data_IF_561346620799
#
_entry.id   IF_561346620799
#
_cell.length_a   1.000
_cell.length_b   1.000
_cell.length_c   1.000
_cell.angle_alpha   90.00
_cell.angle_beta   90.00
_cell.angle_gamma   90.00
#
_symmetry.space_group_name_H-M   'P 1'
#
loop_
_entity.id
_entity.type
_entity.pdbx_description
1 polymer ?
#
# COMPACT_ATOMS: atom_id res chain seq x y z
N UNK A 1 -10.71 2.69 0.83
CA UNK A 1 -12.24 3.74 0.42
C UNK A 1 -12.80 3.80 2.13
N UNK A 2 -13.55 3.21 2.55
CA UNK A 2 -14.26 3.25 3.89
C UNK A 2 -13.89 3.71 5.19
N UNK A 3 -12.03 3.58 5.28
CA UNK A 3 -11.26 4.35 6.56
C UNK A 3 -11.19 5.58 6.08
N UNK A 4 -11.12 6.32 4.63
CA UNK A 4 -11.14 7.56 4.39
C UNK A 4 -11.98 7.99 4.53
N UNK A 5 -13.19 7.37 4.34
CA UNK A 5 -15.06 7.95 4.86
C UNK A 5 -15.51 8.29 5.96
N UNK A 6 -14.63 7.58 6.85
CA UNK A 6 -14.98 7.68 8.30
C UNK A 6 -13.94 8.36 8.91
N UNK A 7 -13.03 8.85 8.28
CA UNK A 7 -11.96 9.35 8.82
C UNK A 7 -12.59 11.21 8.54
N UNK A 8 -13.77 11.11 7.06
CA UNK A 8 -14.64 12.97 7.08
C UNK A 8 -13.79 13.06 5.61
N UNK A 9 -12.61 12.12 5.14
CA UNK A 9 -12.23 12.56 3.61
C UNK A 9 -13.17 12.07 2.55
N UNK A 10 -13.19 12.74 1.21
CA UNK A 10 -13.62 12.38 0.01
C UNK A 10 -13.08 11.73 -0.77
N UNK A 11 -13.47 10.43 -0.24
CA UNK A 11 -12.41 9.41 -1.23
C UNK A 11 -13.46 9.76 -2.88
N UNK A 12 -11.89 9.34 -3.90
CA UNK A 12 -11.80 9.43 -4.73
C UNK A 12 -11.49 7.88 -5.35
N UNK A 13 -12.09 6.71 -5.92
CA UNK A 13 -11.88 5.70 -6.41
C UNK A 13 -11.34 5.64 -8.15
N UNK A 14 -10.07 5.36 -8.50
CA UNK A 14 -9.70 4.90 -10.03
C UNK A 14 -9.39 3.59 -9.74
N UNK A 15 -10.34 2.75 -10.82
CA UNK A 15 -10.23 1.35 -10.95
C UNK A 15 -10.82 1.35 -12.23
N UNK A 16 -10.00 1.23 -13.33
CA UNK A 16 -10.42 1.49 -15.05
C UNK A 16 -11.24 -0.37 -14.96
N UNK A 17 -10.62 -1.70 -14.48
CA UNK A 17 -11.46 -2.38 -14.50
C UNK A 17 -12.32 -3.00 -14.32
N UNK A 18 -12.00 -2.69 -12.79
CA UNK A 18 -13.16 -2.89 -11.77
C UNK A 18 -14.67 -1.87 -12.72
N UNK A 19 -14.69 -0.78 -13.16
CA UNK A 19 -15.58 -0.07 -13.15
C UNK A 19 -16.20 -0.46 -14.92
N UNK A 20 -15.38 -0.94 -15.48
CA UNK A 20 -16.07 -1.96 -16.35
C UNK A 20 -17.08 -3.00 -16.42
N UNK A 21 -16.45 -3.74 -14.93
CA UNK A 21 -17.33 -4.73 -14.84
C UNK A 21 -18.04 -4.94 -13.80
N UNK A 22 -18.52 -3.35 -12.97
CA UNK A 22 -18.66 -2.97 -11.52
C UNK A 22 -19.97 -2.19 -11.86
N UNK A 23 -19.55 -1.43 -12.54
CA UNK A 23 -20.33 0.23 -12.65
C UNK A 23 -19.43 1.16 -11.48
N UNK A 24 -20.76 2.29 -11.58
CA UNK A 24 -20.66 3.34 -9.95
C UNK A 24 -19.52 4.11 -10.35
N UNK A 25 -19.32 5.14 -9.06
CA UNK A 25 -18.82 6.10 -8.84
C UNK A 25 -17.35 6.16 -8.42
N UNK A 26 -16.75 5.88 -10.21
CA UNK A 26 -15.38 5.48 -10.25
C UNK A 26 -14.99 6.79 -10.81
N UNK A 27 -13.37 7.47 -10.39
CA UNK A 27 -13.03 8.74 -11.21
C UNK A 27 -11.39 8.09 -12.24
N UNK A 28 -11.07 8.86 -13.83
CA UNK A 28 -9.78 8.46 -14.27
C UNK A 28 -8.52 9.56 -13.28
N UNK A 29 -7.58 8.80 -13.82
CA UNK A 29 -6.75 8.90 -13.12
C UNK A 29 -6.12 10.85 -13.28
N UNK A 30 -6.48 11.28 -14.20
CA UNK A 30 -6.18 12.91 -14.71
C UNK A 30 -7.47 13.27 -13.10
N UNK A 31 -8.22 13.27 -12.88
CA UNK A 31 -9.44 13.63 -11.84
C UNK A 31 -8.48 13.38 -10.56
N UNK A 32 -7.96 12.36 -10.50
CA UNK A 32 -7.53 11.94 -8.90
C UNK A 32 -6.21 12.86 -8.56
N UNK A 33 -5.15 13.08 -10.19
CA UNK A 33 -4.17 14.10 -10.11
C UNK A 33 -4.33 15.23 -9.88
N UNK A 34 -5.30 16.00 -10.00
CA UNK A 34 -6.19 17.27 -10.06
C UNK A 34 -6.42 17.77 -8.52
N UNK A 35 -7.13 16.36 -7.95
CA UNK A 35 -8.27 16.81 -7.04
C UNK A 35 -7.68 16.22 -5.15
N UNK A 36 -7.30 14.99 -5.73
CA UNK A 36 -6.60 14.41 -4.26
C UNK A 36 -5.58 15.09 -3.15
N UNK A 37 -5.96 14.96 -2.07
CA UNK A 37 -4.63 15.86 -1.49
C UNK A 37 -3.15 14.49 -1.09
N UNK A 38 -4.32 13.22 -0.73
CA UNK A 38 -3.76 12.19 -0.63
C UNK A 38 -4.17 10.92 -1.44
N UNK A 39 -2.60 10.64 -2.32
CA UNK A 39 -3.09 9.77 -2.90
C UNK A 39 -2.30 7.93 -2.46
N UNK A 40 -3.05 7.13 -2.63
CA UNK A 40 -2.76 5.45 -2.43
C UNK A 40 -2.52 4.55 -3.42
N UNK A 41 -1.85 4.10 -4.06
CA UNK A 41 -2.24 2.65 -4.76
C UNK A 41 -2.48 1.50 -3.95
N UNK A 42 -3.13 0.71 -4.81
CA UNK A 42 -3.48 -0.82 -3.86
C UNK A 42 -3.66 -1.33 -5.28
N UNK A 43 -2.96 -1.65 -6.70
CA UNK A 43 -3.16 -2.11 -8.08
C UNK A 43 -2.13 -3.56 -8.09
N UNK A 44 -2.35 -4.38 -8.49
CA UNK A 44 -1.24 -5.26 -9.01
C UNK A 44 -0.91 -4.57 -10.04
N UNK A 45 0.81 -5.24 -9.82
CA UNK A 45 1.62 -4.82 -10.91
C UNK A 45 1.48 -5.74 -12.31
N UNK A 46 1.15 -4.61 -13.48
CA UNK A 46 1.05 -5.69 -14.88
C UNK A 46 1.77 -4.60 -15.75
N UNK A 47 2.42 -5.16 -16.24
CA UNK A 47 3.49 -4.65 -17.50
C UNK A 47 3.35 -4.31 -18.51
N UNK A 48 1.41 -4.93 -19.31
CA UNK A 48 1.24 -5.09 -20.80
C UNK A 48 -0.65 -4.64 -20.20
N UNK A 49 -0.78 -4.67 -21.95
CA UNK A 49 -2.62 -4.67 -21.69
C UNK A 49 -3.35 -2.97 -21.50
N UNK A 50 -4.25 -3.00 -21.57
CA UNK A 50 -4.90 -1.47 -21.72
C UNK A 50 -4.73 -1.02 -19.94
N UNK A 51 -4.75 -2.06 -19.05
CA UNK A 51 -4.49 -1.58 -17.89
C UNK A 51 -3.23 -1.89 -17.14
N UNK A 52 -2.46 -1.28 -17.68
CA UNK A 52 -0.84 -1.85 -17.81
C UNK A 52 -0.98 -0.79 -16.33
N UNK A 53 -0.07 -1.50 -15.45
CA UNK A 53 0.43 -0.62 -13.76
C UNK A 53 1.64 -0.22 -14.07
N UNK A 54 2.53 -0.75 -14.53
CA UNK A 54 4.31 -0.53 -14.33
C UNK A 54 4.26 1.26 -14.43
N UNK A 55 4.64 1.49 -13.61
CA UNK A 55 5.15 3.56 -13.88
C UNK A 55 3.85 3.63 -14.21
N UNK A 56 2.71 3.54 -13.90
CA UNK A 56 1.22 3.88 -14.03
C UNK A 56 1.21 5.78 -13.35
N UNK A 57 2.35 5.94 -12.32
CA UNK A 57 2.57 7.38 -11.81
C UNK A 57 4.45 7.62 -12.20
N UNK A 58 3.68 7.68 -13.74
CA UNK A 58 5.70 8.11 -14.58
C UNK A 58 5.61 9.51 -14.03
N UNK A 59 6.75 10.53 -14.91
CA UNK A 59 7.22 11.96 -14.29
C UNK A 59 5.53 13.11 -14.81
N UNK A 60 5.04 12.25 -15.83
CA UNK A 60 3.92 13.10 -16.51
C UNK A 60 2.67 13.06 -15.25
N UNK A 61 2.53 11.98 -14.95
CA UNK A 61 1.40 11.92 -14.18
C UNK A 61 2.25 12.64 -12.58
N UNK A 62 3.24 12.40 -12.31
CA UNK A 62 3.71 13.18 -11.00
C UNK A 62 3.91 14.97 -11.17
N UNK A 63 4.50 14.95 -12.61
CA UNK A 63 3.86 16.78 -12.51
C UNK A 63 2.61 16.94 -12.85
N UNK A 64 1.70 16.43 -13.17
CA UNK A 64 0.14 16.70 -13.24
C UNK A 64 -0.37 16.52 -11.87
N UNK A 65 0.49 16.44 -10.52
CA UNK A 65 -0.14 16.84 -9.73
C UNK A 65 -0.56 17.99 -8.86
N UNK A 66 -1.50 18.53 -8.76
CA UNK A 66 -1.70 19.79 -8.27
C UNK A 66 -1.94 20.05 -6.71
N UNK A 67 -2.23 19.40 -6.02
CA UNK A 67 -2.82 19.27 -4.61
C UNK A 67 -2.27 18.39 -4.09
N UNK A 68 -1.24 17.19 -4.25
CA UNK A 68 -1.02 15.59 -3.74
C UNK A 68 0.17 16.44 -2.74
N UNK A 69 0.07 16.19 -1.39
CA UNK A 69 0.64 16.52 0.19
C UNK A 69 1.10 14.76 0.15
N UNK A 70 0.39 13.44 -0.20
CA UNK A 70 1.24 12.37 0.43
C UNK A 70 0.78 11.80 -0.57
N UNK A 71 2.15 10.88 -0.71
CA UNK A 71 1.88 9.73 -2.43
C UNK A 71 2.46 8.98 -0.91
N UNK A 72 1.07 7.49 -1.40
CA UNK A 72 1.36 5.90 -0.63
C UNK A 72 1.69 4.94 -1.76
N UNK A 73 2.80 4.37 -1.44
CA UNK A 73 3.04 3.22 -2.35
C UNK A 73 3.25 1.68 -1.28
N UNK A 74 2.38 1.42 -1.09
CA UNK A 74 1.54 0.36 -0.32
C UNK A 74 1.52 -1.13 -0.99
N UNK A 75 1.68 -1.14 -2.50
CA UNK A 75 1.22 -1.96 -3.42
C UNK A 75 2.36 -2.79 -4.00
N UNK A 76 3.33 -2.40 -4.64
CA UNK A 76 3.84 -2.83 -5.29
C UNK A 76 4.88 -2.31 -5.86
N UNK A 77 6.50 -2.73 -5.64
CA UNK A 77 7.55 -1.92 -6.66
C UNK A 77 7.58 -1.72 -7.82
N UNK A 78 7.69 -0.65 -8.55
CA UNK A 78 7.68 -0.27 -10.18
C UNK A 78 5.89 0.05 -10.62
N UNK A 79 5.10 0.09 -9.55
CA UNK A 79 3.91 0.97 -9.51
C UNK A 79 3.90 2.53 -9.89
N UNK A 80 5.31 3.23 -9.14
CA UNK A 80 5.47 4.47 -9.33
C UNK A 80 7.13 4.40 -9.11
N UNK A 81 7.34 5.10 -10.56
CA UNK A 81 8.61 5.85 -11.08
C UNK A 81 9.54 6.19 -9.96
N UNK A 82 10.41 5.32 -9.20
CA UNK A 82 11.53 5.90 -8.20
C UNK A 82 12.22 6.98 -8.68
N UNK A 83 13.07 7.11 -10.58
CA UNK A 83 13.33 8.51 -10.36
C UNK A 83 12.74 9.36 -10.73
N UNK A 84 11.59 9.48 -11.28
CA UNK A 84 10.12 10.49 -11.92
C UNK A 84 10.36 10.98 -10.35
N UNK A 85 9.64 9.99 -9.01
CA UNK A 85 9.56 10.32 -7.84
C UNK A 85 10.57 11.58 -6.86
N UNK A 86 11.76 10.70 -7.09
CA UNK A 86 12.89 11.51 -6.36
C UNK A 86 12.84 13.27 -7.37
N UNK A 87 12.42 13.33 -8.07
CA UNK A 87 12.35 14.79 -8.68
C UNK A 87 11.40 15.32 -8.12
N UNK A 88 10.27 14.63 -7.93
CA UNK A 88 9.05 15.26 -7.33
C UNK A 88 9.30 15.78 -6.50
N UNK A 89 9.69 14.82 -5.55
CA UNK A 89 9.94 15.45 -4.20
C UNK A 89 11.08 16.13 -3.62
N UNK A 90 12.37 16.60 -4.70
CA UNK A 90 13.49 17.54 -4.21
C UNK A 90 12.59 18.79 -4.74
N UNK A 91 11.86 18.90 -5.45
CA UNK A 91 11.18 19.81 -5.65
C UNK A 91 9.71 20.72 -5.08
N UNK A 92 9.49 20.10 -4.58
CA UNK A 92 7.82 20.76 -3.47
C UNK A 92 7.65 19.55 -2.35
N UNK A 93 6.30 19.80 -1.79
CA UNK A 93 5.95 19.84 -0.71
C UNK A 93 5.39 18.38 -0.78
N UNK A 94 5.56 17.41 -1.54
CA UNK A 94 4.56 16.48 -1.58
C UNK A 94 5.71 15.53 -0.40
N UNK A 95 5.15 15.10 0.89
CA UNK A 95 5.59 13.68 1.41
C UNK A 95 5.33 12.56 0.55
N UNK A 96 6.40 11.30 0.64
CA UNK A 96 6.10 9.99 0.30
C UNK A 96 6.26 8.97 1.24
N UNK A 97 5.44 7.90 0.99
CA UNK A 97 5.18 6.80 1.90
C UNK A 97 5.44 5.86 1.27
N UNK A 98 6.59 5.19 1.31
CA UNK A 98 6.90 3.47 0.39
C UNK A 98 7.34 2.27 1.36
N UNK A 99 6.54 1.50 1.01
CA UNK A 99 6.65 0.16 1.57
C UNK A 99 7.10 -0.95 0.68
N UNK A 100 6.65 -0.82 -0.84
CA UNK A 100 7.40 -1.50 -2.03
C UNK A 100 7.85 -0.85 -3.01
N UNK A 101 9.14 -1.34 -3.23
CA UNK A 101 10.31 -0.31 -3.71
C UNK A 101 10.83 -1.38 -5.07
N UNK A 102 11.10 -0.08 -6.15
CA UNK A 102 11.93 -1.08 -7.12
C UNK A 102 12.91 -1.88 -7.35
N UNK A 103 13.63 -2.71 -7.67
CA UNK A 103 14.70 -3.41 -7.19
C UNK A 103 15.12 -4.26 -6.46
N UNK A 104 13.97 -4.43 -5.07
CA UNK A 104 14.26 -5.28 -4.14
C UNK A 104 14.44 -6.72 -3.89
N UNK A 105 15.86 -6.70 -3.06
CA UNK A 105 16.37 -5.90 -1.97
C UNK A 105 17.01 -4.82 -2.22
N UNK A 106 17.58 -4.54 -3.35
CA UNK A 106 18.72 -3.35 -3.49
C UNK A 106 17.50 -2.42 -3.61
N UNK A 107 17.16 -1.33 -2.52
CA UNK A 107 16.38 -0.10 -2.44
C UNK A 107 17.36 1.06 -3.28
N UNK A 108 16.53 2.03 -3.70
CA UNK A 108 16.99 3.29 -3.72
C UNK A 108 17.13 4.02 -2.69
N UNK A 109 18.59 4.34 -2.40
CA UNK A 109 19.23 4.86 -1.20
C UNK A 109 18.87 6.23 -0.76
N UNK A 110 18.69 6.93 -1.84
CA UNK A 110 18.52 8.59 -1.77
C UNK A 110 17.07 8.38 -1.68
N UNK A 111 16.25 8.09 -2.32
CA UNK A 111 14.69 8.13 -2.59
C UNK A 111 14.64 7.35 -0.98
N UNK A 112 15.17 5.97 -0.21
CA UNK A 112 14.66 6.47 1.33
C UNK A 112 15.49 7.46 2.41
N UNK A 113 16.36 8.10 2.17
CA UNK A 113 16.58 9.58 2.51
C UNK A 113 15.56 10.49 3.06
N UNK A 114 15.06 10.46 1.25
CA UNK A 114 14.07 11.48 1.24
C UNK A 114 12.35 11.23 1.59
N UNK A 115 12.18 9.79 1.81
CA UNK A 115 10.79 9.63 2.20
C UNK A 115 10.21 9.88 3.59
N UNK A 116 9.03 10.32 3.80
CA UNK A 116 8.74 10.50 4.95
C UNK A 116 8.29 8.99 5.99
N UNK A 117 8.13 7.77 5.60
CA UNK A 117 8.07 7.18 6.13
C UNK A 117 8.87 6.05 4.52
N UNK A 118 9.18 4.97 5.23
CA UNK A 118 10.25 3.91 4.39
C UNK A 118 10.06 2.65 5.19
N UNK A 119 9.23 1.62 4.68
CA UNK A 119 9.29 0.31 5.28
C UNK A 119 9.41 -0.52 4.70
N UNK A 120 10.34 -1.75 4.81
CA UNK A 120 10.93 -2.99 4.06
C UNK A 120 9.98 -4.04 3.64
N UNK A 121 8.57 -3.50 3.12
CA UNK A 121 7.49 -4.59 2.20
C UNK A 121 6.58 -5.11 3.26
N UNK A 122 6.56 -4.27 4.48
CA UNK A 122 5.60 -5.35 5.34
C UNK A 122 4.31 -4.58 6.07
N UNK A 123 3.54 -3.50 5.07
CA UNK A 123 2.29 -3.16 4.91
C UNK A 123 1.23 -4.07 5.61
N UNK A 124 1.24 -4.81 4.86
CA UNK A 124 0.45 -6.81 4.78
C UNK A 124 0.75 -7.43 6.08
N UNK A 125 1.92 -6.88 6.79
CA UNK A 125 2.47 -7.84 7.52
C UNK A 125 1.80 -7.83 9.10
N UNK A 126 0.71 -8.34 9.45
CA UNK A 126 -0.06 -8.82 10.26
C UNK A 126 -0.63 -9.54 10.85
N UNK A 127 -0.45 -10.46 11.89
CA UNK A 127 -0.68 -11.46 12.22
C UNK A 127 -1.64 -12.20 11.53
N UNK A 128 -3.21 -11.73 11.85
CA UNK A 128 -4.25 -11.84 11.17
C UNK A 128 -4.31 -11.92 9.66
N UNK A 129 -3.67 -10.72 9.36
CA UNK A 129 -3.43 -10.56 7.69
C UNK A 129 -3.25 -12.27 6.81
N UNK A 130 -2.12 -12.40 7.97
CA UNK A 130 -1.35 -13.79 7.18
C UNK A 130 -2.20 -14.86 7.57
N UNK A 131 -2.89 -15.11 8.55
CA UNK A 131 -3.91 -16.20 8.50
C UNK A 131 -4.94 -16.39 7.79
N UNK A 132 -5.22 -15.26 7.42
CA UNK A 132 -6.64 -14.65 6.40
C UNK A 132 -6.38 -15.10 5.20
N UNK A 133 -4.55 -14.78 4.71
CA UNK A 133 -4.15 -15.66 3.19
C UNK A 133 -4.12 -16.49 3.45
N UNK A 134 -3.84 -17.26 4.31
CA UNK A 134 -3.49 -18.99 4.79
C UNK A 134 -4.68 -19.79 4.10
N UNK A 135 -5.91 -18.92 4.95
CA UNK A 135 -6.88 -19.57 4.70
C UNK A 135 -7.70 -19.83 3.56
N UNK A 136 -7.65 -18.82 2.81
CA UNK A 136 -7.96 -17.91 1.52
C UNK A 136 -7.44 -18.86 0.86
N UNK A 137 -6.57 -19.16 0.49
CA UNK A 137 -5.26 -20.22 -0.10
C UNK A 137 -6.26 -21.11 -0.04
N UNK A 138 -6.20 -22.04 0.87
CA UNK A 138 -6.47 -23.30 0.96
C UNK A 138 -8.02 -23.84 0.95
N UNK A 139 -9.25 -22.47 1.23
CA UNK A 139 -10.43 -22.45 0.68
C UNK A 139 -10.14 -22.80 -0.71
N UNK A 140 -9.71 -21.89 -1.45
CA UNK A 140 -9.33 -22.04 -3.25
C UNK A 140 -8.78 -23.60 -3.24
N UNK A 141 -8.32 -23.98 -2.40
CA UNK A 141 -7.63 -25.42 -3.00
C UNK A 141 -8.91 -26.42 -3.01
N UNK A 142 -9.53 -26.09 -1.55
CA UNK A 142 -10.74 -27.22 -1.26
C UNK A 142 -11.80 -27.34 -2.63
N UNK A 143 -12.10 -26.17 -3.07
CA UNK A 143 -12.87 -25.83 -4.18
C UNK A 143 -12.79 -26.46 -5.09
N UNK A 144 -11.06 -26.34 -5.52
CA UNK A 144 -10.83 -27.22 -7.02
C UNK A 144 -10.44 -28.33 -6.71
N UNK A 145 -10.23 -29.10 -5.88
CA UNK A 145 -10.16 -29.78 -5.50
C UNK A 145 -11.35 -31.03 -4.95
N UNK A 146 -12.16 -30.38 -4.85
CA UNK A 146 -12.95 -31.19 -3.87
C UNK A 146 -12.53 -31.83 -2.72
N UNK A 147 -11.86 -31.63 -1.88
CA UNK A 147 -11.25 -31.41 -0.59
C UNK A 147 -11.80 -30.93 0.55
N UNK A 148 -11.50 -31.75 1.66
CA UNK A 148 -11.56 -30.59 3.03
C UNK A 148 -10.21 -30.71 3.48
N UNK A 149 -9.69 -29.80 3.92
CA UNK A 149 -8.28 -29.41 4.47
C UNK A 149 -8.53 -29.29 5.75
N UNK A 150 -8.08 -30.08 7.13
CA UNK A 150 -8.19 -29.77 8.18
C UNK A 150 -7.26 -28.76 8.87
N UNK A 151 -7.01 -28.35 9.94
CA UNK A 151 -6.15 -27.16 10.99
C UNK A 151 -6.11 -26.03 10.14
N UNK A 152 -7.24 -25.48 9.15
CA UNK A 152 -7.08 -24.03 9.03
C UNK A 152 -7.10 -23.03 10.14
N UNK A 153 -5.98 -21.98 8.99
CA UNK A 153 -6.31 -21.07 10.29
C UNK A 153 -7.58 -20.29 10.51
N UNK A 154 -7.94 -19.71 11.25
CA UNK A 154 -9.55 -18.45 11.72
C UNK A 154 -9.10 -17.38 12.37
N UNK A 155 -8.85 -16.77 11.20
CA UNK A 155 -8.40 -15.63 12.08
C UNK A 155 -9.44 -14.94 12.87
N UNK A 156 -9.07 -13.99 13.63
CA UNK A 156 -9.88 -12.96 14.29
C UNK A 156 -10.60 -12.40 13.86
N UNK A 157 -11.73 -12.05 13.40
CA UNK A 157 -12.34 -10.86 12.53
C UNK A 157 -11.67 -9.54 13.27
N UNK A 158 -11.23 -8.67 12.55
CA UNK A 158 -10.52 -7.73 12.79
C UNK A 158 -11.83 -6.95 12.59
N UNK A 159 -11.90 -6.23 13.81
CA UNK A 159 -12.45 -5.02 14.62
C UNK A 159 -12.79 -3.81 14.23
N UNK A 160 -12.21 -4.32 12.87
CA UNK A 160 -12.61 -2.89 11.45
C UNK A 160 -14.01 -2.65 11.69
N UNK A 161 -15.00 -2.72 12.05
CA UNK A 161 -16.25 -2.16 12.20
C UNK A 161 -16.45 -1.50 12.85
N UNK A 162 -16.88 -1.50 14.19
CA UNK A 162 -17.49 -0.83 14.96
C UNK A 162 -16.91 0.09 16.02
N UNK A 163 -15.63 -0.27 16.29
CA UNK A 163 -14.60 0.74 17.89
C UNK A 163 -13.90 0.97 17.37
N UNK A 164 -12.97 1.51 16.51
CA UNK A 164 -12.13 2.45 15.95
C UNK A 164 -12.74 3.63 16.16
N UNK A 165 -12.94 4.35 16.78
CA UNK A 165 -13.77 5.66 17.15
C UNK A 165 -12.28 6.44 17.15
N UNK A 166 -11.35 6.66 17.15
CA UNK A 166 -10.32 7.72 17.35
C UNK A 166 -9.30 7.44 16.59
N UNK A 167 -8.31 8.08 15.80
CA UNK A 167 -7.27 8.20 15.09
C UNK A 167 -6.54 8.04 16.05
N UNK A 168 -6.05 8.28 17.42
CA UNK A 168 -5.31 7.84 18.48
C UNK A 168 -5.06 6.25 18.43
N UNK A 169 -6.17 5.69 18.55
CA UNK A 169 -6.54 4.26 18.48
C UNK A 169 -5.55 3.63 17.13
N UNK A 170 -5.99 4.27 16.51
CA UNK A 170 -4.79 4.15 14.92
C UNK A 170 -3.30 3.75 15.05
N UNK A 171 -2.94 5.09 15.79
CA UNK A 171 -1.75 5.57 15.71
C UNK A 171 -0.82 4.82 17.00
N UNK A 172 -1.51 4.56 17.95
CA UNK A 172 -1.08 3.62 18.94
C UNK A 172 -0.61 2.36 18.49
N UNK A 173 -1.51 2.10 17.31
CA UNK A 173 -1.68 0.56 17.14
C UNK A 173 -0.16 0.33 16.36
N UNK A 174 0.56 0.87 15.75
CA UNK A 174 1.51 0.73 14.48
C UNK A 174 2.07 2.32 14.68
N UNK A 175 3.69 2.17 14.72
CA UNK A 175 4.47 3.08 14.47
C UNK A 175 5.28 2.83 13.21
N UNK A 176 4.94 3.73 11.88
CA UNK A 176 5.97 3.20 10.52
C UNK A 176 7.52 3.89 10.92
N UNK A 177 7.06 5.28 11.22
CA UNK A 177 8.79 5.86 11.65
C UNK A 177 9.64 4.79 12.52
N UNK A 178 9.10 3.88 13.50
CA UNK A 178 10.14 3.24 14.03
C UNK A 178 10.71 2.52 13.12
N UNK A 179 10.07 1.23 12.23
CA UNK A 179 10.86 0.50 10.97
C UNK A 179 11.54 1.74 10.02
N UNK A 180 11.13 2.90 9.59
CA UNK A 180 11.68 3.82 9.13
C UNK A 180 13.55 3.96 9.22
N UNK A 181 13.10 4.29 10.69
CA UNK A 181 14.29 4.76 11.25
C UNK A 181 15.72 2.88 11.40
N UNK A 182 14.96 1.87 11.54
CA UNK A 182 15.48 1.00 11.39
C UNK A 182 16.30 0.39 9.56
N UNK A 183 15.21 0.76 8.89
CA UNK A 183 15.35 0.93 7.38
C UNK A 183 16.77 1.92 6.84
N UNK A 184 16.51 3.10 7.39
CA UNK A 184 17.74 4.08 7.23
C UNK A 184 19.19 3.89 7.48
N UNK A 185 18.96 3.03 9.14
CA UNK A 185 19.86 2.48 9.98
C UNK A 185 20.79 1.75 9.01
N UNK A 186 20.07 0.67 8.35
CA UNK A 186 21.01 -0.23 7.57
C UNK A 186 20.28 -0.96 6.56
N UNK A 187 20.32 0.08 5.54
CA UNK A 187 19.26 -0.35 3.73
C UNK A 187 19.90 -1.68 3.37
N UNK A 188 21.04 -2.16 3.89
CA UNK A 188 21.36 -3.44 2.98
C UNK A 188 20.89 -4.90 3.82
N UNK A 189 20.08 -4.62 5.14
CA UNK A 189 19.22 -5.40 5.80
C UNK A 189 17.71 -5.34 5.67
N UNK A 190 17.31 -5.03 4.36
CA UNK A 190 15.69 -4.66 3.62
C UNK A 190 15.13 -6.20 3.41
N UNK A 191 15.91 -7.46 3.11
CA UNK A 191 15.51 -8.70 3.35
C UNK A 191 15.30 -9.49 4.66
N UNK A 192 16.35 -9.12 5.92
CA UNK A 192 16.63 -10.06 7.11
C UNK A 192 15.16 -8.99 7.89
N UNK A 193 15.19 -7.86 7.55
CA UNK A 193 14.46 -6.39 8.44
C UNK A 193 12.76 -6.91 8.24
N UNK A 194 12.40 -7.53 6.69
CA UNK A 194 11.27 -8.15 6.39
C UNK A 194 10.72 -9.53 6.69
N UNK A 195 12.30 -10.17 6.82
CA UNK A 195 11.57 -11.83 6.93
C UNK A 195 11.91 -12.00 8.13
N UNK A 196 12.21 -11.59 9.47
CA UNK A 196 12.39 -11.15 10.63
C UNK A 196 11.03 -10.44 11.41
N UNK A 197 10.39 -9.74 10.49
CA UNK A 197 9.73 -8.74 10.82
C UNK A 197 8.85 -9.49 12.13
N UNK A 198 8.49 -8.77 13.37
CA UNK A 198 7.99 -9.52 14.70
C UNK A 198 6.42 -8.92 13.79
N UNK A 199 5.35 -9.81 13.64
CA UNK A 199 3.68 -9.57 13.15
C UNK A 199 3.25 -8.85 14.13
N UNK A 200 2.41 -7.78 13.54
CA UNK A 200 2.11 -6.92 14.72
C UNK A 200 0.25 -7.79 14.60
N UNK A 201 -0.14 -7.19 15.57
CA UNK A 201 -1.72 -7.60 15.94
C UNK A 201 -2.46 -6.40 14.85
N UNK A 202 -3.92 -6.91 13.99
CA UNK A 202 -4.46 -5.71 13.82
C UNK A 202 -5.52 -5.09 14.51
N UNK A 203 -5.68 -3.62 14.00
CA UNK A 203 -5.98 -2.91 15.37
C UNK A 203 -7.53 -3.77 15.82
N UNK A 204 -7.48 -3.78 17.35
CA UNK A 204 -8.77 -4.56 17.59
C UNK A 204 -9.54 -3.62 18.40
#
# INVERSE_FOLDING_TARGET
ARWGERLGMRVLRCDPPRQRREGGDFVDLATVAREADVITFHTPLTRSGADATWHIADSRFLESLSHCRLLVNSARGGIVDEQALLKAVDGGEMAVAIDCWENEPRINHVLLERAFVATPHIAGYSAEGKQRATAMALEAFERHYGVAVDGKPHPATPLLGADVDSVDTIMRSYDPLADTRRLRANPDAFERLRNEYHLRAEVR
#
